data_IF_732489597993
#
_entry.id   IF_732489597993
#
_cell.length_a   1.000
_cell.length_b   1.000
_cell.length_c   1.000
_cell.angle_alpha   90.00
_cell.angle_beta   90.00
_cell.angle_gamma   90.00
#
_symmetry.space_group_name_H-M   'P 1'
#
loop_
_entity.id
_entity.type
_entity.pdbx_description
1 polymer ?
#
# COMPACT_ATOMS: atom_id res chain seq x y z
N UNK A 1 8.91 14.23 -14.98
CA UNK A 1 9.72 12.66 -15.06
C UNK A 1 9.41 11.08 -14.50
N UNK A 2 9.91 9.95 -14.41
CA UNK A 2 9.04 8.76 -14.87
C UNK A 2 8.90 8.73 -13.00
N UNK A 3 9.40 9.58 -12.29
CA UNK A 3 9.05 9.04 -10.53
C UNK A 3 8.11 10.11 -10.66
N UNK A 4 7.43 10.89 -10.96
CA UNK A 4 6.67 12.37 -10.21
C UNK A 4 5.78 11.70 -10.15
N UNK A 5 4.89 10.53 -10.31
CA UNK A 5 3.93 10.10 -9.75
C UNK A 5 3.77 9.43 -8.52
N UNK A 6 4.96 9.11 -8.02
CA UNK A 6 5.63 8.85 -6.91
C UNK A 6 5.21 9.68 -5.43
N UNK A 7 5.68 10.80 -5.83
CA UNK A 7 5.41 12.22 -5.17
C UNK A 7 3.96 12.28 -4.99
N UNK A 8 3.54 12.17 -6.03
CA UNK A 8 1.67 12.36 -6.08
C UNK A 8 0.86 11.35 -5.60
N UNK A 9 1.82 10.42 -5.26
CA UNK A 9 0.91 9.25 -4.39
C UNK A 9 0.43 9.38 -3.38
N UNK A 10 -0.49 9.23 -2.65
CA UNK A 10 -1.15 9.18 -1.51
C UNK A 10 -0.49 9.49 -0.27
N UNK A 11 -0.84 10.20 0.47
CA UNK A 11 0.10 10.07 2.43
C UNK A 11 -0.62 8.45 2.78
N UNK A 12 0.59 7.80 3.14
CA UNK A 12 0.09 6.85 4.08
C UNK A 12 -0.33 6.65 5.24
N UNK A 13 -1.18 6.13 6.02
CA UNK A 13 -1.55 5.81 7.28
C UNK A 13 -0.61 5.52 7.97
N UNK A 14 -0.87 4.82 9.80
CA UNK A 14 -0.32 4.04 10.05
C UNK A 14 1.46 4.41 10.37
N UNK A 15 2.17 5.26 10.21
CA UNK A 15 3.47 5.81 10.41
C UNK A 15 4.12 6.92 11.63
N UNK A 16 5.17 6.62 11.80
CA UNK A 16 5.43 8.14 12.24
C UNK A 16 6.95 8.39 11.89
N UNK A 17 7.37 9.35 12.23
CA UNK A 17 8.50 10.20 12.12
C UNK A 17 9.70 9.67 12.83
N UNK A 18 10.77 9.39 12.51
CA UNK A 18 12.12 9.15 13.74
C UNK A 18 13.06 10.36 13.62
N UNK A 19 12.61 11.67 14.03
CA UNK A 19 13.36 12.73 14.22
C UNK A 19 13.85 12.43 15.49
N UNK A 20 15.34 13.07 15.97
CA UNK A 20 15.89 13.19 16.90
C UNK A 20 14.82 14.12 17.63
N UNK A 21 14.62 13.17 19.31
CA UNK A 21 13.53 13.90 20.13
C UNK A 21 12.71 14.07 20.23
N UNK A 22 12.12 13.25 19.14
CA UNK A 22 10.51 13.14 19.20
C UNK A 22 9.92 11.63 20.07
N UNK A 23 9.73 12.06 21.18
CA UNK A 23 9.23 10.73 22.19
C UNK A 23 7.68 10.26 21.67
N UNK A 24 6.96 11.23 20.75
CA UNK A 24 6.15 10.83 20.27
C UNK A 24 5.09 10.85 19.19
N UNK A 25 6.10 11.05 18.25
CA UNK A 25 5.75 10.81 16.32
C UNK A 25 4.95 11.97 16.17
N UNK A 26 4.20 12.68 17.05
CA UNK A 26 4.06 13.83 16.32
C UNK A 26 5.04 15.11 15.82
N UNK A 27 4.81 15.28 14.73
CA UNK A 27 5.56 16.71 13.73
C UNK A 27 5.20 18.23 15.38
N UNK A 28 6.18 18.41 15.95
CA UNK A 28 5.88 19.43 16.89
C UNK A 28 6.11 20.70 15.76
N UNK A 29 4.56 21.01 15.62
CA UNK A 29 4.21 22.44 15.39
C UNK A 29 4.96 24.01 16.01
N UNK A 30 6.17 24.31 15.30
CA UNK A 30 6.50 25.79 15.55
C UNK A 30 7.58 25.63 14.91
N UNK A 31 8.70 26.53 14.28
CA UNK A 31 9.54 26.86 13.76
C UNK A 31 10.41 27.94 14.96
N UNK A 32 10.72 26.92 16.03
CA UNK A 32 11.62 27.99 16.66
C UNK A 32 12.99 28.04 15.74
N UNK A 33 13.39 29.42 16.17
CA UNK A 33 14.40 30.63 15.17
C UNK A 33 15.91 29.45 16.30
N UNK A 34 16.39 28.81 15.39
CA UNK A 34 18.48 28.44 15.89
C UNK A 34 18.93 27.80 15.07
N UNK A 35 19.52 29.39 14.68
CA UNK A 35 20.62 29.24 13.93
C UNK A 35 21.32 28.36 14.01
N UNK A 36 22.04 27.62 13.05
CA UNK A 36 23.26 27.45 12.93
C UNK A 36 23.64 25.59 13.01
N UNK A 37 22.47 24.48 12.28
CA UNK A 37 22.83 23.57 11.79
C UNK A 37 21.69 23.14 10.77
N UNK A 38 22.29 22.84 9.31
CA UNK A 38 21.29 22.50 8.68
C UNK A 38 20.32 20.91 8.91
N UNK A 39 19.31 21.07 9.30
CA UNK A 39 18.55 20.54 9.27
C UNK A 39 18.04 19.25 8.06
N UNK A 40 18.59 18.38 8.50
CA UNK A 40 18.11 17.12 7.50
C UNK A 40 16.80 17.76 6.37
N UNK A 41 16.66 17.85 5.04
CA UNK A 41 15.79 18.13 4.74
C UNK A 41 14.32 17.50 4.72
N UNK A 42 14.70 16.17 5.29
CA UNK A 42 13.80 15.00 5.87
C UNK A 42 14.56 13.92 6.92
N UNK A 43 13.73 12.89 7.11
CA UNK A 43 13.87 12.18 7.93
C UNK A 43 13.66 10.56 8.11
N UNK A 44 13.89 9.61 8.32
CA UNK A 44 13.69 8.10 8.45
C UNK A 44 12.20 8.11 8.94
N UNK A 45 11.62 7.34 7.92
CA UNK A 45 9.99 6.80 9.07
C UNK A 45 10.05 5.38 9.35
N UNK A 46 9.20 5.52 10.00
CA UNK A 46 8.73 3.27 10.61
C UNK A 46 7.46 3.68 10.38
N UNK A 47 7.11 2.73 9.22
CA UNK A 47 5.62 1.64 8.96
C UNK A 47 5.47 0.92 9.92
N UNK A 48 3.98 1.65 11.16
CA UNK A 48 3.60 0.78 11.62
C UNK A 48 2.08 0.01 10.87
N UNK A 49 2.43 -0.27 9.34
CA UNK A 49 0.84 -1.10 9.20
C UNK A 49 0.68 -2.45 9.21
N UNK A 50 2.31 -3.02 9.11
CA UNK A 50 2.23 -4.38 9.37
C UNK A 50 3.00 -4.83 10.55
N UNK A 51 3.00 -6.42 11.13
CA UNK A 51 4.26 -6.44 11.87
C UNK A 51 5.63 -6.29 11.18
N UNK A 52 5.93 -6.28 10.01
CA UNK A 52 7.36 -6.02 9.59
C UNK A 52 8.04 -4.67 10.45
N UNK A 53 7.29 -3.66 10.52
CA UNK A 53 7.74 -2.56 11.50
C UNK A 53 9.20 -1.87 10.61
N UNK A 54 8.74 -1.61 9.75
CA UNK A 54 9.77 -1.25 8.59
C UNK A 54 10.71 0.32 8.84
N UNK A 55 11.84 0.32 9.07
CA UNK A 55 11.99 1.59 9.22
C UNK A 55 12.82 1.96 7.82
N UNK A 56 12.38 3.22 7.38
CA UNK A 56 12.55 3.73 5.85
C UNK A 56 13.25 4.84 6.08
N UNK A 57 14.81 4.65 5.75
CA UNK A 57 15.22 5.98 4.97
C UNK A 57 14.41 6.57 4.18
N UNK A 58 15.17 8.07 4.15
CA UNK A 58 14.10 8.88 2.67
C UNK A 58 14.45 7.90 1.37
N UNK A 59 13.68 8.48 0.41
CA UNK A 59 13.92 7.81 -0.88
C UNK A 59 13.41 6.19 -0.54
N UNK A 60 14.01 5.57 0.28
CA UNK A 60 13.94 4.21 0.94
C UNK A 60 12.13 3.75 0.62
N UNK A 61 12.08 2.04 0.49
CA UNK A 61 10.94 1.79 0.89
C UNK A 61 10.90 0.20 1.59
N UNK A 62 9.71 0.22 2.05
CA UNK A 62 9.66 -1.09 3.13
C UNK A 62 9.34 -2.44 2.50
N UNK A 63 9.48 -3.60 3.02
CA UNK A 63 9.85 -4.90 2.36
C UNK A 63 9.16 -5.25 1.52
N UNK A 64 7.44 -4.67 1.63
CA UNK A 64 6.68 -4.98 0.92
C UNK A 64 6.69 -4.16 -0.88
N UNK A 65 7.87 -3.32 -0.51
CA UNK A 65 7.95 -2.55 -1.64
C UNK A 65 6.55 -1.55 -2.48
N UNK A 66 5.88 -1.36 -1.79
CA UNK A 66 4.46 -0.43 -1.87
C UNK A 66 4.39 0.76 -1.37
N UNK A 67 5.32 0.81 -0.25
CA UNK A 67 5.52 1.91 0.63
C UNK A 67 7.02 2.07 0.72
N UNK A 68 6.75 4.39 0.25
CA UNK A 68 8.10 5.09 0.16
C UNK A 68 8.47 6.03 0.87
N UNK A 69 9.05 6.19 1.53
CA UNK A 69 9.49 7.61 2.33
C UNK A 69 9.57 8.55 1.20
N UNK A 70 8.78 9.13 0.49
CA UNK A 70 9.06 10.61 0.07
C UNK A 70 9.43 12.23 1.00
N UNK A 71 10.71 12.16 0.68
CA UNK A 71 11.24 13.85 1.72
C UNK A 71 10.31 13.30 2.95
N UNK A 72 10.45 12.33 3.74
CA UNK A 72 10.00 12.30 4.96
C UNK A 72 8.72 12.16 5.42
N UNK A 73 7.95 11.60 4.32
CA UNK A 73 6.27 11.23 3.96
C UNK A 73 6.20 9.79 4.37
N UNK A 74 5.53 9.74 4.82
CA UNK A 74 5.57 7.92 4.43
C UNK A 74 4.23 7.69 2.98
N UNK A 75 4.33 7.13 1.73
CA UNK A 75 3.69 6.88 0.53
C UNK A 75 2.78 6.18 0.51
N UNK A 76 1.84 6.03 0.04
CA UNK A 76 1.16 4.61 -0.89
C UNK A 76 1.16 4.42 -2.04
N UNK A 77 1.97 3.32 -2.60
CA UNK A 77 2.48 3.88 -4.42
C UNK A 77 1.57 3.12 -4.85
N UNK A 78 0.76 1.95 -3.95
CA UNK A 78 -0.51 0.90 -4.71
C UNK A 78 -1.75 1.23 -4.61
N UNK A 79 -2.30 2.14 -3.66
CA UNK A 79 -3.83 2.75 -3.49
C UNK A 79 -3.80 3.26 -4.79
N UNK A 80 -5.30 2.52 -5.56
CA UNK A 80 -5.95 2.69 -6.60
C UNK A 80 -5.26 2.06 -7.86
N UNK A 81 -4.28 1.60 -7.81
CA UNK A 81 -3.63 0.69 -8.14
C UNK A 81 -3.37 -0.65 -8.71
N UNK A 82 -4.85 -1.43 -8.86
CA UNK A 82 -5.01 -2.50 -8.89
C UNK A 82 -4.41 -3.40 -10.42
N UNK A 83 -3.44 -3.98 -10.25
CA UNK A 83 -2.82 -5.16 -11.25
C UNK A 83 -3.81 -6.26 -12.02
N UNK A 84 -4.24 -7.12 -10.69
CA UNK A 84 -5.17 -8.08 -11.36
C UNK A 84 -6.46 -7.41 -10.97
N UNK A 85 -7.49 -8.49 -11.77
CA UNK A 85 -9.20 -8.19 -11.17
C UNK A 85 -9.30 -9.24 -12.23
N UNK A 86 -10.08 -10.16 -11.23
CA UNK A 86 -11.03 -11.18 -11.89
C UNK A 86 -12.44 -11.33 -11.15
N UNK A 87 -13.53 -12.11 -11.70
CA UNK A 87 -14.87 -13.05 -11.11
C UNK A 87 -14.52 -13.75 -10.81
N UNK A 88 -14.36 -14.29 -9.89
CA UNK A 88 -14.11 -15.96 -9.30
C UNK A 88 -14.97 -16.45 -8.72
N UNK A 89 -15.61 -18.00 -8.68
CA UNK A 89 -16.92 -18.27 -7.54
C UNK A 89 -16.32 -17.85 -6.18
N UNK A 90 -17.20 -17.84 -5.42
CA UNK A 90 -16.74 -17.47 -3.58
C UNK A 90 -16.02 -18.70 -3.06
N UNK A 91 -16.30 -19.78 -3.60
CA UNK A 91 -15.49 -20.99 -3.13
C UNK A 91 -13.79 -21.17 -3.56
N UNK A 92 -13.68 -20.63 -4.19
CA UNK A 92 -12.41 -20.32 -4.63
C UNK A 92 -11.76 -19.58 -3.88
N UNK A 93 -12.43 -18.43 -2.63
CA UNK A 93 -11.85 -17.83 -1.62
C UNK A 93 -11.96 -18.37 -0.17
N UNK A 94 -12.01 -19.95 -0.18
CA UNK A 94 -12.59 -20.99 0.28
C UNK A 94 -13.56 -20.54 1.32
N UNK A 95 -14.64 -19.70 0.86
CA UNK A 95 -15.62 -19.31 1.59
C UNK A 95 -17.34 -20.15 1.07
N UNK A 96 -17.14 -21.60 2.11
CA UNK A 96 -18.00 -22.34 1.41
C UNK A 96 -19.57 -22.20 1.50
N UNK A 97 -19.69 -21.35 2.90
CA UNK A 97 -20.91 -21.34 3.41
C UNK A 97 -21.42 -19.95 3.65
N UNK A 98 -20.74 -19.08 3.09
CA UNK A 98 -20.94 -17.59 2.53
C UNK A 98 -20.99 -17.54 1.55
N UNK A 99 -22.68 -17.06 1.44
CA UNK A 99 -23.56 -16.54 -0.38
C UNK A 99 -22.79 -17.74 -1.47
N UNK A 100 -23.00 -19.45 -1.37
CA UNK A 100 -22.70 -20.10 -1.59
C UNK A 100 -22.91 -19.84 -3.12
N UNK A 101 -22.42 -20.21 -4.12
CA UNK A 101 -22.28 -19.96 -5.64
C UNK A 101 -22.52 -18.14 -6.13
N UNK A 102 -22.31 -17.83 -4.58
CA UNK A 102 -21.69 -16.09 -5.59
C UNK A 102 -20.59 -16.02 -6.37
N UNK A 103 -20.63 -14.58 -6.89
CA UNK A 103 -19.69 -14.30 -7.57
C UNK A 103 -18.81 -13.53 -6.35
N UNK A 104 -17.24 -13.76 -6.81
CA UNK A 104 -16.59 -12.83 -5.91
C UNK A 104 -15.64 -11.94 -6.62
N UNK A 105 -15.71 -10.66 -7.30
CA UNK A 105 -15.01 -9.48 -7.76
C UNK A 105 -13.69 -9.50 -6.79
N UNK A 106 -12.58 -10.27 -7.51
CA UNK A 106 -11.20 -10.52 -6.90
C UNK A 106 -10.18 -9.53 -7.22
N UNK A 107 -9.55 -8.63 -6.43
CA UNK A 107 -8.53 -7.63 -7.18
C UNK A 107 -7.15 -7.98 -6.53
N UNK A 108 -6.31 -7.60 -6.94
CA UNK A 108 -4.95 -7.25 -5.92
C UNK A 108 -3.87 -6.09 -6.46
N UNK A 109 -3.22 -6.00 -5.82
CA UNK A 109 -2.16 -4.86 -6.19
C UNK A 109 -0.46 -5.44 -6.24
N UNK A 110 0.21 -5.07 -6.60
CA UNK A 110 1.74 -5.45 -6.59
C UNK A 110 2.64 -5.55 -4.88
N UNK A 111 3.27 -5.89 -4.60
CA UNK A 111 3.98 -6.12 -4.38
C UNK A 111 3.68 -7.22 -2.13
N UNK A 112 4.11 -7.42 -1.25
CA UNK A 112 3.29 -8.09 -0.29
C UNK A 112 4.63 -8.05 0.64
N UNK A 113 4.61 -8.04 2.00
CA UNK A 113 5.51 -8.37 3.01
C UNK A 113 5.99 -9.47 3.33
N UNK A 114 5.34 -10.28 2.60
CA UNK A 114 5.98 -12.13 3.02
C UNK A 114 6.52 -12.42 1.78
N UNK A 115 7.54 -13.59 2.04
CA UNK A 115 8.21 -13.86 0.83
C UNK A 115 7.89 -15.80 1.30
N UNK A 116 6.79 -16.42 0.81
CA UNK A 116 6.14 -17.44 0.63
C UNK A 116 7.00 -18.51 -0.30
N UNK A 117 7.76 -19.47 0.20
CA UNK A 117 8.76 -20.13 -1.17
C UNK A 117 7.55 -20.94 -1.81
N UNK A 118 6.14 -20.72 -1.22
CA UNK A 118 5.37 -21.66 -2.59
C UNK A 118 3.92 -20.95 -2.96
N UNK A 119 4.38 -19.16 -2.97
CA UNK A 119 3.55 -18.23 -3.39
C UNK A 119 2.97 -18.67 -4.96
N UNK A 120 1.79 -19.04 -5.40
CA UNK A 120 1.52 -19.32 -6.35
C UNK A 120 1.09 -17.24 -7.34
N UNK A 121 1.41 -16.79 -6.77
CA UNK A 121 1.20 -15.09 -6.99
C UNK A 121 2.25 -14.45 -6.77
N UNK A 122 3.58 -15.31 -6.58
CA UNK A 122 4.71 -14.71 -6.78
C UNK A 122 5.04 -13.11 -8.10
N UNK A 123 4.93 -13.58 -8.84
CA UNK A 123 5.03 -12.27 -9.72
C UNK A 123 4.32 -10.95 -9.43
N UNK A 124 3.26 -11.17 -8.87
CA UNK A 124 2.46 -9.52 -8.58
C UNK A 124 2.91 -9.35 -7.20
N UNK A 125 3.27 -10.38 -5.94
CA UNK A 125 3.55 -10.33 -4.71
C UNK A 125 4.91 -9.88 -4.60
N UNK A 126 5.83 -10.52 -5.56
CA UNK A 126 6.97 -10.14 -5.35
C UNK A 126 7.73 -8.58 -5.97
N UNK A 127 6.99 -7.88 -7.04
CA UNK A 127 7.30 -7.10 -7.59
C UNK A 127 7.03 -5.87 -6.85
N UNK A 128 7.47 -4.59 -8.00
CA UNK A 128 7.58 -3.28 -7.41
C UNK A 128 6.37 -2.63 -8.33
N UNK A 129 5.98 -1.93 -7.84
CA UNK A 129 4.32 -0.79 -8.45
C UNK A 129 4.90 -0.06 -9.76
N UNK A 130 6.12 0.16 -10.18
CA UNK A 130 6.41 0.47 -11.14
C UNK A 130 6.60 -0.68 -12.92
N UNK A 131 7.00 -1.98 -12.04
CA UNK A 131 6.57 -2.68 -12.87
C UNK A 131 5.47 -2.93 -14.15
N UNK A 132 4.75 -2.50 -13.51
CA UNK A 132 3.19 -2.25 -13.55
C UNK A 132 2.55 -1.21 -13.95
N UNK A 133 2.44 -0.88 -15.26
CA UNK A 133 2.05 0.15 -15.78
C UNK A 133 0.30 0.41 -15.35
N UNK A 134 -0.31 0.22 -14.41
CA UNK A 134 -1.92 0.90 -14.47
C UNK A 134 -2.50 1.79 -14.05
N UNK A 135 -2.99 2.17 -14.50
CA UNK A 135 -4.02 3.69 -14.43
C UNK A 135 -4.59 3.39 -12.89
N UNK A 136 -4.94 4.50 -12.83
CA UNK A 136 -5.03 4.88 -11.01
C UNK A 136 -7.00 4.68 -11.20
N UNK A 137 -7.61 4.00 -10.29
CA UNK A 137 -8.70 3.59 -10.10
C UNK A 137 -9.77 3.97 -8.97
N UNK A 138 -10.42 4.86 -8.66
CA UNK A 138 -11.20 5.11 -7.55
C UNK A 138 -11.93 3.70 -7.10
N UNK A 139 -11.99 4.32 -5.72
CA UNK A 139 -12.67 2.64 -5.54
C UNK A 139 -14.20 2.72 -5.67
N UNK A 140 -14.93 3.96 -5.74
CA UNK A 140 -16.16 3.96 -6.13
C UNK A 140 -16.66 3.08 -7.56
N UNK A 141 -15.37 3.40 -8.39
CA UNK A 141 -15.61 2.69 -10.14
C UNK A 141 -14.85 1.81 -9.65
N UNK A 142 -14.59 0.44 -8.96
CA UNK A 142 -14.14 -0.47 -8.87
C UNK A 142 -15.69 -0.92 -8.13
N UNK A 143 -16.05 -0.44 -6.91
CA UNK A 143 -17.21 -0.64 -6.76
C UNK A 143 -18.94 -1.18 -7.72
N UNK A 144 -18.57 0.00 -8.70
CA UNK A 144 -19.67 -0.02 -9.80
C UNK A 144 -19.09 -1.33 -10.52
N UNK A 145 -18.23 -1.51 -11.04
CA UNK A 145 -17.53 -2.63 -11.86
C UNK A 145 -17.82 -4.15 -11.18
N UNK A 146 -17.95 -4.19 -9.81
CA UNK A 146 -18.72 -5.24 -9.22
C UNK A 146 -19.99 -5.32 -9.14
N UNK A 147 -20.47 -4.38 -8.75
CA UNK A 147 -21.84 -4.04 -9.82
C UNK A 147 -22.47 -4.73 -11.04
N UNK A 148 -21.78 -4.48 -11.92
CA UNK A 148 -21.61 -4.38 -13.34
C UNK A 148 -21.42 -6.15 -13.86
N UNK A 149 -21.22 -6.76 -12.70
CA UNK A 149 -20.41 -7.88 -13.03
C UNK A 149 -21.56 -8.71 -12.14
N UNK A 150 -22.56 -8.43 -11.48
CA UNK A 150 -23.43 -9.02 -10.80
C UNK A 150 -22.59 -9.74 -9.55
N UNK A 151 -21.38 -9.28 -8.96
CA UNK A 151 -20.59 -9.68 -7.86
C UNK A 151 -20.99 -9.50 -6.86
N UNK A 152 -21.51 -9.71 -5.80
CA UNK A 152 -21.87 -9.25 -4.32
C UNK A 152 -21.07 -8.99 -3.91
N UNK A 153 -19.51 -9.49 -3.48
CA UNK A 153 -18.64 -9.68 -2.90
C UNK A 153 -17.25 -9.07 -3.62
N UNK A 154 -16.66 -7.99 -2.73
CA UNK A 154 -15.37 -7.69 -3.33
C UNK A 154 -13.97 -8.35 -2.26
N UNK A 155 -13.17 -9.26 -2.94
CA UNK A 155 -12.11 -9.69 -2.58
C UNK A 155 -11.06 -9.32 -2.80
N UNK A 156 -9.97 -8.75 -1.38
CA UNK A 156 -8.80 -8.46 -1.54
C UNK A 156 -7.77 -9.65 -1.35
N UNK A 157 -7.61 -9.41 -2.62
CA UNK A 157 -6.93 -11.22 -2.49
C UNK A 157 -5.40 -11.60 -3.12
N UNK A 158 -4.65 -12.77 -3.72
CA UNK A 158 -3.45 -12.72 -4.09
C UNK A 158 -2.47 -12.28 -3.82
N UNK A 159 -2.37 -11.44 -2.88
CA UNK A 159 -1.32 -10.83 -1.57
C UNK A 159 -1.43 -10.61 -0.48
N UNK A 160 -0.81 -10.25 -0.06
CA UNK A 160 -1.41 -10.02 1.47
C UNK A 160 -2.36 -8.44 1.69
N UNK A 161 -3.34 -8.60 1.70
CA UNK A 161 -4.32 -7.29 1.42
C UNK A 161 -4.09 -6.31 2.20
N UNK A 162 -3.08 -6.24 3.20
CA UNK A 162 -2.96 -4.94 4.08
C UNK A 162 -2.00 -3.72 3.30
N UNK A 163 -1.32 -4.53 2.94
CA UNK A 163 -0.23 -3.71 1.75
C UNK A 163 -1.40 -2.29 0.74
N UNK A 164 -3.01 -2.99 0.74
CA UNK A 164 -3.66 -2.07 -0.13
C UNK A 164 -3.96 -0.94 0.70
N UNK A 165 -3.96 -1.47 2.07
CA UNK A 165 -4.92 -0.53 3.07
C UNK A 165 -4.14 0.81 3.54
N UNK A 166 -4.93 2.33 3.39
CA UNK A 166 -4.88 3.41 3.36
C UNK A 166 -5.27 4.07 3.82
N UNK A 167 -6.74 3.59 4.30
CA UNK A 167 -7.21 3.89 5.38
C UNK A 167 -7.37 3.95 6.68
#
# INVERSE_FOLDING_TARGET
TKDDWMRLAPRARYWRTLAPGGADGRPSASPGEGRGKRRPEAWPVQCLLCAQGCVIPVGGRGRCRTRMNVAGELRSLVWGRPVTIHVDPIEKKPLYHYLPGAAAFSLATTGCPQSCQFCQNWEISQSSPEDYRVPLVQPAAIAEKARARKAPVIAFTYNEPTVLRNT
#
